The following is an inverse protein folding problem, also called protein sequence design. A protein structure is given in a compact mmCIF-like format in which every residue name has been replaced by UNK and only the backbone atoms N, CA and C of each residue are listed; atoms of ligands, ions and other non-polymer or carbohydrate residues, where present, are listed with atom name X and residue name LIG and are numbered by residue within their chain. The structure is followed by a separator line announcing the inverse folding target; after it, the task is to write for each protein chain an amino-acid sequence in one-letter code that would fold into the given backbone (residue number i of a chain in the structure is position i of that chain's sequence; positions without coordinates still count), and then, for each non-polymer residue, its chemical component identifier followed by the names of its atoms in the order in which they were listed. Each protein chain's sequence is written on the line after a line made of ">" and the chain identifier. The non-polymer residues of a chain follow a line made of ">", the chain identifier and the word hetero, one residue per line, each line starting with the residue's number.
data_IF_096150190719
#
_entry.id   IF_096150190719
#
_cell.length_a   1.000
_cell.length_b   1.000
_cell.length_c   1.000
_cell.angle_alpha   90.00
_cell.angle_beta   90.00
_cell.angle_gamma   90.00
#
_symmetry.space_group_name_H-M   'P 1'
#
loop_
_entity.id
_entity.type
_entity.pdbx_description
1 polymer ?
#
# COMPACT_ATOMS: atom_id res chain seq x y z
N UNK A 1 10.69 -1.99 30.17
CA UNK A 1 9.34 -1.74 30.19
C UNK A 1 8.82 -2.09 29.45
N UNK A 2 7.22 -2.72 29.75
CA UNK A 2 6.46 -3.90 28.97
C UNK A 2 5.79 -2.69 28.15
N UNK A 3 5.92 -2.55 26.51
CA UNK A 3 5.11 -1.54 25.69
C UNK A 3 4.05 -1.47 26.06
N UNK A 4 2.70 -0.39 26.25
CA UNK A 4 1.38 -0.60 26.43
C UNK A 4 0.75 -1.16 25.36
N UNK A 5 -0.56 -1.44 25.49
CA UNK A 5 -1.51 -2.08 24.20
C UNK A 5 -1.37 -1.04 23.30
N UNK A 6 -1.91 0.32 23.54
CA UNK A 6 -1.48 1.31 22.55
C UNK A 6 -0.49 1.51 21.92
N UNK A 7 0.60 1.56 22.32
CA UNK A 7 2.01 1.79 21.58
C UNK A 7 2.37 0.52 20.96
N UNK A 8 1.60 -0.53 20.81
CA UNK A 8 1.93 -1.93 20.03
C UNK A 8 1.08 -1.84 19.46
N UNK A 9 0.08 -1.35 19.18
CA UNK A 9 -1.08 -0.71 17.96
C UNK A 9 -0.59 0.17 17.03
N UNK A 10 0.31 1.07 17.38
CA UNK A 10 0.39 2.35 16.45
C UNK A 10 1.53 1.79 16.17
N UNK A 11 2.78 1.24 16.81
CA UNK A 11 3.74 0.29 16.64
C UNK A 11 3.50 -0.71 14.61
N UNK A 12 2.88 -1.42 15.40
CA UNK A 12 2.19 -2.53 14.64
C UNK A 12 1.12 -1.68 12.90
N UNK A 13 0.82 -0.75 13.39
CA UNK A 13 0.23 -0.02 12.37
C UNK A 13 1.19 0.71 11.54
N UNK A 14 1.65 1.14 12.03
CA UNK A 14 2.84 2.21 11.35
C UNK A 14 3.97 1.18 10.46
N UNK A 15 3.85 -0.09 11.09
CA UNK A 15 4.72 -1.08 10.04
C UNK A 15 4.20 -0.96 8.88
N UNK A 16 3.07 -1.55 9.03
CA UNK A 16 1.53 -2.31 8.06
C UNK A 16 1.09 -1.23 7.05
N UNK A 17 1.28 0.39 7.57
CA UNK A 17 1.37 1.75 6.56
C UNK A 17 2.39 2.16 6.11
N UNK A 18 3.47 1.55 6.44
CA UNK A 18 5.17 1.38 5.81
C UNK A 18 5.15 0.43 4.46
N UNK A 19 4.51 -1.04 4.63
CA UNK A 19 4.55 -1.69 3.74
C UNK A 19 3.70 -1.52 2.49
N UNK A 20 2.45 -0.81 2.96
CA UNK A 20 1.68 -0.43 1.95
C UNK A 20 1.88 0.76 0.89
N UNK A 21 2.46 1.67 1.51
CA UNK A 21 3.49 2.70 0.79
C UNK A 21 4.40 2.07 0.14
N UNK A 22 4.78 0.98 0.70
CA UNK A 22 6.22 0.60 -0.36
C UNK A 22 5.46 -0.19 -1.88
N UNK A 23 4.76 -0.83 -1.01
CA UNK A 23 3.95 -1.62 -2.54
C UNK A 23 3.28 -0.40 -3.51
N UNK A 24 2.60 0.15 -2.79
CA UNK A 24 2.42 1.44 -3.97
C UNK A 24 3.46 2.36 -4.66
N UNK A 25 4.81 2.49 -4.01
CA UNK A 25 5.80 2.91 -4.80
C UNK A 25 6.41 1.88 -5.52
N UNK A 26 6.05 0.56 -5.29
CA UNK A 26 6.39 -1.00 -6.13
C UNK A 26 5.80 -0.06 -7.52
N UNK A 27 4.61 -0.60 -7.39
CA UNK A 27 3.54 -0.40 -8.37
C UNK A 27 3.99 1.02 -9.25
N UNK A 28 4.07 2.34 -9.05
CA UNK A 28 4.85 3.33 -9.46
C UNK A 28 5.95 3.10 -10.58
N UNK A 29 7.01 2.25 -9.38
CA UNK A 29 8.11 1.92 -10.56
C UNK A 29 7.69 0.94 -11.46
N UNK A 30 6.95 -0.14 -11.34
CA UNK A 30 6.99 -1.25 -12.19
C UNK A 30 6.20 -0.70 -13.43
N UNK A 31 5.15 0.46 -13.25
CA UNK A 31 4.23 0.99 -14.05
C UNK A 31 5.48 1.60 -15.09
N UNK A 32 6.05 2.72 -14.53
CA UNK A 32 6.94 3.83 -15.25
C UNK A 32 8.65 2.63 -15.65
N UNK A 33 8.54 1.09 -15.47
CA UNK A 33 9.88 -0.01 -15.99
C UNK A 33 8.88 -0.41 -17.43
N UNK A 34 7.91 -0.63 -17.25
CA UNK A 34 7.13 -1.15 -18.33
C UNK A 34 6.66 -0.33 -19.61
N UNK A 35 7.11 0.99 -19.07
CA UNK A 35 6.40 2.29 -20.11
C UNK A 35 7.64 2.10 -20.79
N UNK A 36 8.54 2.54 -20.16
CA UNK A 36 9.69 2.74 -20.73
C UNK A 36 10.36 0.96 -21.41
N UNK A 37 10.39 0.25 -21.27
CA UNK A 37 10.54 -1.25 -21.88
C UNK A 37 10.05 -1.02 -23.25
N UNK A 38 8.55 -0.92 -23.43
CA UNK A 38 8.03 -1.08 -24.31
C UNK A 38 8.10 0.45 -25.49
N UNK A 39 8.52 1.30 -24.88
CA UNK A 39 8.62 3.22 -26.19
C UNK A 39 9.64 2.47 -27.01
N UNK A 40 10.17 2.00 -27.13
CA UNK A 40 10.85 1.79 -28.68
C UNK A 40 10.38 0.98 -29.56
N UNK A 41 9.24 0.24 -28.76
CA UNK A 41 8.67 -0.30 -29.98
C UNK A 41 7.17 0.49 -30.56
N UNK A 42 7.24 1.32 -29.84
CA UNK A 42 5.20 2.58 -30.07
C UNK A 42 5.93 3.40 -31.36
N UNK A 43 5.46 2.72 -32.67
CA UNK A 43 5.46 3.63 -34.14
C UNK A 43 3.96 4.34 -34.16
N UNK A 44 3.04 4.08 -33.48
CA UNK A 44 1.82 4.77 -33.75
C UNK A 44 1.59 6.08 -32.37
N UNK A 45 1.49 6.84 -32.35
CA UNK A 45 1.13 8.02 -31.21
C UNK A 45 0.04 7.80 -30.97
N UNK A 46 -1.25 7.69 -31.44
CA UNK A 46 -2.32 6.58 -30.82
C UNK A 46 -2.12 5.55 -29.38
N UNK A 47 -1.17 5.21 -29.55
CA UNK A 47 -0.99 3.54 -28.94
C UNK A 47 -0.14 4.18 -27.69
N UNK A 48 0.87 5.49 -27.72
CA UNK A 48 1.62 5.86 -26.74
C UNK A 48 0.66 6.38 -25.63
N UNK A 49 -0.34 7.69 -26.55
CA UNK A 49 -1.48 8.26 -25.84
C UNK A 49 -2.53 7.46 -24.71
N UNK A 50 -3.10 6.17 -25.78
CA UNK A 50 -3.63 5.20 -25.20
C UNK A 50 -2.74 4.53 -23.36
N UNK A 51 -1.23 4.28 -23.62
CA UNK A 51 -0.79 3.60 -22.93
C UNK A 51 -0.77 4.17 -21.67
N UNK A 52 -0.14 5.44 -21.96
CA UNK A 52 -0.21 7.29 -20.86
C UNK A 52 -1.45 7.40 -20.49
N UNK A 53 -2.26 7.38 -20.94
CA UNK A 53 -3.65 7.38 -20.50
C UNK A 53 -3.90 6.23 -19.34
N UNK A 54 -3.74 5.17 -19.88
CA UNK A 54 -3.98 3.94 -19.18
C UNK A 54 -3.22 3.66 -17.76
N UNK A 55 -1.88 3.90 -18.00
CA UNK A 55 -0.94 4.24 -17.03
C UNK A 55 -1.40 5.37 -15.79
N UNK A 56 -1.75 6.45 -15.95
CA UNK A 56 -2.26 7.46 -15.07
C UNK A 56 -2.87 6.96 -14.51
N UNK A 57 -4.29 6.25 -15.07
CA UNK A 57 -5.93 5.58 -14.69
C UNK A 57 -4.91 4.75 -13.40
N UNK A 58 -4.18 3.83 -13.89
CA UNK A 58 -3.74 2.69 -12.94
C UNK A 58 -3.21 3.54 -11.87
N UNK A 59 -2.28 4.26 -11.78
CA UNK A 59 -1.44 4.81 -10.49
C UNK A 59 -2.18 5.33 -9.85
N UNK A 60 -3.12 6.62 -10.83
CA UNK A 60 -4.15 7.45 -9.75
C UNK A 60 -4.76 6.54 -9.03
N UNK A 61 -5.47 5.84 -9.78
CA UNK A 61 -6.98 5.00 -8.71
C UNK A 61 -6.05 3.77 -7.92
N UNK A 62 -4.92 3.37 -7.48
CA UNK A 62 -4.33 2.82 -6.69
C UNK A 62 -3.65 3.43 -5.39
N UNK A 63 -3.13 4.60 -5.89
CA UNK A 63 -2.93 5.96 -5.42
C UNK A 63 -4.17 6.62 -4.38
N UNK A 64 -5.35 6.07 -5.03
CA UNK A 64 -6.42 6.81 -3.95
C UNK A 64 -7.19 5.52 -3.40
N UNK A 65 -7.04 4.37 -3.69
CA UNK A 65 -7.61 3.27 -2.80
C UNK A 65 -6.69 3.50 -1.62
N UNK A 66 -5.23 3.15 -1.65
CA UNK A 66 -4.45 2.89 -0.88
C UNK A 66 -4.16 4.19 0.22
N UNK A 67 -4.59 5.56 -0.22
CA UNK A 67 -4.72 6.53 0.63
C UNK A 67 -6.28 6.55 1.45
N UNK A 68 -7.59 6.32 0.49
CA UNK A 68 -9.13 5.62 1.88
C UNK A 68 -8.48 4.72 1.79
N UNK A 69 -7.98 3.62 2.27
CA UNK A 69 -7.87 2.33 2.98
C UNK A 69 -6.97 2.82 4.25
N UNK A 70 -5.79 3.62 3.97
CA UNK A 70 -5.03 4.55 5.14
C UNK A 70 -5.79 5.40 6.38
N UNK A 71 -6.71 5.77 5.72
CA UNK A 71 -7.53 7.12 6.35
C UNK A 71 -8.23 6.37 6.78
N UNK A 72 -8.87 5.43 6.27
CA UNK A 72 -10.49 4.78 7.44
C UNK A 72 -9.54 3.91 7.98
N UNK A 73 -8.44 2.61 8.15
CA UNK A 73 -7.98 2.25 9.01
C UNK A 73 -7.52 2.94 9.95
N UNK A 74 -6.69 4.17 9.86
CA UNK A 74 -6.55 5.37 10.76
C UNK A 74 -7.45 5.53 12.09
N UNK A 75 -8.74 5.15 11.51
CA UNK A 75 -10.09 5.79 12.82
C UNK A 75 -10.01 3.86 13.63
N UNK A 76 -10.26 2.86 12.67
CA UNK A 76 -10.27 1.88 12.89
C UNK A 76 -9.28 0.86 13.71
N UNK A 77 -8.18 1.42 13.80
CA UNK A 77 -6.88 0.85 14.12
C UNK A 77 -6.90 -0.14 15.65
N UNK A 78 -7.81 0.75 16.61
CA UNK A 78 -7.85 0.07 17.48
C UNK A 78 -8.73 -1.01 18.18
N UNK A 79 -9.70 -1.33 17.29
CA UNK A 79 -10.30 -2.72 17.46
C UNK A 79 -9.56 -3.93 16.61
N UNK A 80 -9.30 -3.61 15.65
CA UNK A 80 -8.86 -4.24 14.56
C UNK A 80 -7.18 -4.81 15.17
N UNK A 81 -6.46 -4.20 15.53
CA UNK A 81 -5.09 -4.61 15.96
C UNK A 81 -4.83 -4.83 17.34
N UNK A 82 -5.91 -4.63 18.40
CA UNK A 82 -5.94 -5.13 19.75
C UNK A 82 -6.50 -6.89 19.82
N UNK A 83 -7.32 -6.83 18.69
CA UNK A 83 -7.32 -8.67 18.86
C UNK A 83 -6.63 -9.26 18.08
N UNK A 84 -5.60 -8.78 17.42
CA UNK A 84 -4.83 -9.47 16.39
C UNK A 84 -3.07 -9.44 17.50
N UNK A 85 -3.15 -8.36 18.27
CA UNK A 85 -2.17 -8.62 19.65
C UNK A 85 -2.13 -9.56 20.60
N UNK A 86 -4.12 -9.63 20.57
CA UNK A 86 -4.02 -10.78 21.89
C UNK A 86 -4.14 -11.97 21.05
N UNK A 87 -4.52 -11.99 20.02
CA UNK A 87 -4.62 -13.40 18.69
C UNK A 87 -2.89 -13.90 19.06
N UNK A 88 -2.00 -13.31 18.68
CA UNK A 88 -0.03 -12.94 18.72
C UNK A 88 0.08 -13.44 20.57
N UNK A 89 -0.08 -12.71 21.03
CA UNK A 89 0.38 -13.18 22.84
C UNK A 89 -0.17 -14.35 23.72
N UNK A 90 -1.57 -15.14 22.94
CA UNK A 90 -1.75 -16.63 23.34
C UNK A 90 -1.17 -17.42 22.58
N UNK A 91 -0.74 -16.97 20.70
CA UNK A 91 -0.20 -17.91 20.07
C UNK A 91 1.47 -18.43 20.78
N UNK A 92 1.68 -17.43 21.39
CA UNK A 92 3.07 -16.89 21.97
C UNK A 92 3.25 -17.73 23.47
N UNK A 93 2.09 -18.19 24.10
CA UNK A 93 1.87 -19.17 25.63
C UNK A 93 1.65 -20.51 25.47
N UNK A 94 1.68 -20.95 23.93
CA UNK A 94 1.56 -22.19 23.76
C UNK A 94 3.37 -22.51 23.56
#
# INVERSE_FOLDING_TARGET
>A
MKRSMHERIDAMYSRDRLWALCLLAGLWIAVVIVYLGVRSELHNNGIAFALIISALLIVGYNTASVIAMLRHYANDKRWIYEIDIRHLDQMRKK
#
